data_IF_317386612875
#
_entry.id   IF_317386612875
#
_cell.length_a   1.000
_cell.length_b   1.000
_cell.length_c   1.000
_cell.angle_alpha   90.00
_cell.angle_beta   90.00
_cell.angle_gamma   90.00
#
_symmetry.space_group_name_H-M   'P 1'
#
loop_
_entity.id
_entity.type
_entity.pdbx_description
1 polymer ?
#
# COMPACT_ATOMS: atom_id res chain seq x y z
N UNK A 1 -17.71 -9.81 -20.70
CA UNK A 1 -16.67 -8.75 -20.81
C UNK A 1 -16.60 -7.62 -19.59
N UNK A 2 -17.94 -7.44 -19.32
CA UNK A 2 -17.83 -6.67 -18.10
C UNK A 2 -16.87 -6.50 -17.21
N UNK A 3 -17.51 -7.68 -16.57
CA UNK A 3 -16.30 -8.06 -15.30
C UNK A 3 -15.05 -8.28 -15.78
N UNK A 4 -14.20 -8.47 -16.64
CA UNK A 4 -12.99 -8.67 -16.63
C UNK A 4 -12.16 -7.15 -16.66
N UNK A 5 -13.23 -6.36 -17.66
CA UNK A 5 -12.74 -5.07 -17.44
C UNK A 5 -12.75 -4.57 -16.04
N UNK A 6 -13.65 -4.52 -15.00
CA UNK A 6 -13.99 -3.90 -14.10
C UNK A 6 -12.61 -4.59 -13.52
N UNK A 7 -12.15 -5.69 -13.19
CA UNK A 7 -10.86 -6.23 -12.17
C UNK A 7 -10.03 -5.46 -12.98
N UNK A 8 -9.85 -5.24 -14.15
CA UNK A 8 -8.28 -4.27 -14.30
C UNK A 8 -8.49 -3.01 -13.84
N UNK A 9 -9.70 -2.49 -13.89
CA UNK A 9 -10.10 -0.93 -13.60
C UNK A 9 -9.78 -0.94 -11.93
N UNK A 10 -9.72 -1.97 -11.43
CA UNK A 10 -9.57 -1.96 -9.79
C UNK A 10 -7.90 -2.02 -9.58
N UNK A 11 -7.72 -2.63 -10.45
CA UNK A 11 -6.06 -3.29 -10.16
C UNK A 11 -5.44 -1.99 -10.49
N UNK A 12 -6.04 -1.35 -11.68
CA UNK A 12 -4.90 0.36 -11.82
C UNK A 12 -4.95 1.09 -10.82
N UNK A 13 -6.26 1.02 -10.20
CA UNK A 13 -6.82 1.79 -8.91
C UNK A 13 -5.42 1.92 -7.54
N UNK A 14 -5.92 0.74 -7.14
CA UNK A 14 -4.97 0.06 -6.59
C UNK A 14 -3.70 -0.14 -6.28
N UNK A 15 -3.06 0.18 -7.75
CA UNK A 15 -1.32 -0.38 -8.27
C UNK A 15 -1.20 1.76 -8.34
N UNK A 16 -2.00 2.20 -8.33
CA UNK A 16 -1.57 3.94 -8.30
C UNK A 16 -1.65 3.84 -6.98
N UNK A 17 -2.26 3.51 -5.79
CA UNK A 17 -2.57 3.63 -4.37
C UNK A 17 -1.29 3.36 -3.78
N UNK A 18 -1.06 2.40 -4.39
CA UNK A 18 0.35 1.77 -3.70
C UNK A 18 1.75 2.41 -4.35
N UNK A 19 1.32 3.12 -5.41
CA UNK A 19 2.30 3.54 -5.81
C UNK A 19 2.90 4.88 -4.86
N UNK A 20 1.70 5.35 -4.55
CA UNK A 20 1.63 6.77 -3.69
C UNK A 20 2.29 6.20 -2.16
N UNK A 21 1.59 5.42 -1.85
CA UNK A 21 2.27 4.48 -0.23
C UNK A 21 3.91 4.56 -0.59
N UNK A 22 4.44 3.59 -1.34
CA UNK A 22 5.54 3.50 -1.10
C UNK A 22 6.55 4.70 -1.74
N UNK A 23 6.01 6.15 -1.92
CA UNK A 23 7.19 7.13 -2.45
C UNK A 23 6.84 7.31 -1.36
N UNK A 24 6.17 7.84 -0.41
CA UNK A 24 5.72 7.94 1.21
C UNK A 24 6.68 7.26 2.14
N UNK A 25 7.03 6.15 1.90
CA UNK A 25 7.43 4.83 2.96
C UNK A 25 9.08 5.62 2.44
N UNK A 26 9.62 5.41 1.39
CA UNK A 26 10.74 5.86 0.56
C UNK A 26 11.38 7.35 1.20
N UNK A 27 10.53 8.50 1.06
CA UNK A 27 10.95 9.67 1.63
C UNK A 27 11.28 10.10 3.45
N UNK A 28 9.75 8.64 3.91
CA UNK A 28 10.06 8.83 5.43
C UNK A 28 11.26 7.82 6.36
N UNK A 29 11.82 7.43 5.19
CA UNK A 29 12.41 5.97 5.79
C UNK A 29 14.06 6.39 5.11
N UNK A 30 14.05 6.91 3.86
CA UNK A 30 14.98 7.31 3.31
C UNK A 30 16.33 6.19 2.66
N UNK A 31 14.88 5.30 2.48
CA UNK A 31 14.95 4.62 1.49
C UNK A 31 14.54 4.33 -0.25
N UNK A 32 15.35 3.68 -0.93
CA UNK A 32 14.98 3.68 -2.28
C UNK A 32 13.82 3.24 -2.44
N UNK A 33 13.36 3.60 -3.91
CA UNK A 33 11.84 3.67 -4.24
C UNK A 33 11.42 1.69 -4.31
N UNK A 34 12.89 1.10 -4.68
CA UNK A 34 12.93 -0.31 -4.95
C UNK A 34 12.42 -1.08 -3.44
N UNK A 35 13.60 -0.46 -2.77
CA UNK A 35 13.52 -0.91 -1.18
C UNK A 35 12.31 -0.72 -0.26
N UNK A 36 11.82 0.55 -0.75
CA UNK A 36 10.33 0.81 -0.05
C UNK A 36 9.04 -0.41 -0.89
N UNK A 37 9.39 -0.47 -1.69
CA UNK A 37 8.30 -1.58 -2.70
C UNK A 37 8.22 -2.57 -1.93
N UNK A 38 9.64 -3.28 -1.78
CA UNK A 38 9.97 -5.04 -1.44
C UNK A 38 9.48 -4.56 0.07
N UNK A 39 9.70 -3.63 1.00
CA UNK A 39 9.40 -3.79 2.14
C UNK A 39 7.73 -3.99 2.68
N UNK A 40 7.10 -2.74 1.22
CA UNK A 40 5.62 -3.08 1.88
C UNK A 40 5.22 -4.35 0.93
N UNK A 41 5.45 -4.82 0.33
CA UNK A 41 5.19 -6.13 -0.34
C UNK A 41 5.07 -7.20 0.63
N UNK A 42 6.23 -7.40 1.69
CA UNK A 42 6.68 -7.77 2.35
C UNK A 42 5.57 -7.89 3.93
N UNK A 43 4.87 -6.90 4.34
CA UNK A 43 4.57 -6.38 5.15
C UNK A 43 2.84 -6.80 5.09
N UNK A 44 2.45 -7.28 6.56
CA UNK A 44 1.08 -7.46 6.85
C UNK A 44 0.09 -6.38 6.41
N UNK A 45 0.31 -5.25 6.29
CA UNK A 45 -0.24 -3.77 5.88
C UNK A 45 -0.81 -3.91 4.42
N UNK A 46 0.43 -4.21 3.65
CA UNK A 46 -0.13 -4.76 1.96
C UNK A 46 -1.01 -6.03 1.79
N UNK A 47 -1.14 -6.74 3.04
CA UNK A 47 -2.02 -7.93 2.68
C UNK A 47 -3.34 -7.60 2.98
N UNK A 48 -2.95 -6.88 4.34
CA UNK A 48 -4.72 -6.14 4.59
C UNK A 48 -5.41 -5.49 3.79
N UNK A 49 -4.52 -4.41 2.96
CA UNK A 49 -4.33 -3.56 2.05
C UNK A 49 -5.38 -4.56 1.00
N UNK A 50 -5.10 -5.76 0.30
CA UNK A 50 -5.38 -6.07 -0.82
C UNK A 50 -6.75 -6.99 -0.26
N UNK A 51 -6.74 -7.19 0.96
CA UNK A 51 -7.96 -8.16 2.10
C UNK A 51 -9.24 -6.89 1.88
N UNK A 52 -10.11 -7.52 0.80
CA UNK A 52 -11.23 -6.74 0.96
C UNK A 52 -11.93 -6.51 2.41
N UNK A 53 -12.18 -7.73 3.30
CA UNK A 53 -12.81 -7.72 4.28
C UNK A 53 -11.91 -6.89 5.63
N UNK A 54 -11.40 -6.81 5.19
CA UNK A 54 -10.28 -5.97 6.38
C UNK A 54 -10.79 -4.38 6.10
N UNK A 55 -11.33 -4.06 4.79
CA UNK A 55 -11.55 -2.64 4.67
C UNK A 55 -10.46 -1.89 4.60
N UNK A 56 -8.91 -1.65 4.75
CA UNK A 56 -8.04 -1.33 4.77
C UNK A 56 -8.31 -0.29 3.39
N UNK A 57 -8.34 -1.45 2.06
CA UNK A 57 -8.22 -0.14 0.96
C UNK A 57 -9.08 0.71 1.11
N UNK A 58 -9.96 1.00 1.57
CA UNK A 58 -10.94 2.26 2.08
C UNK A 58 -10.71 3.39 2.40
N UNK A 59 -9.26 3.45 3.65
CA UNK A 59 -8.83 4.20 4.07
C UNK A 59 -7.90 4.95 3.48
N UNK A 60 -7.54 6.05 3.68
CA UNK A 60 -6.47 7.16 3.34
C UNK A 60 -5.47 6.75 2.82
N UNK A 61 -4.33 7.20 2.25
CA UNK A 61 -3.01 6.40 2.20
C UNK A 61 -2.02 7.12 3.33
N UNK A 62 -2.72 8.15 3.95
CA UNK A 62 -2.00 8.40 5.29
C UNK A 62 -1.96 7.29 6.34
N UNK A 63 -3.48 6.67 6.26
CA UNK A 63 -3.55 5.96 7.25
C UNK A 63 -2.90 4.61 7.23
N UNK A 64 -2.70 4.02 5.80
CA UNK A 64 -2.06 2.73 5.44
C UNK A 64 -0.95 2.88 5.63
N UNK A 65 0.11 4.14 5.08
CA UNK A 65 1.43 4.78 5.92
C UNK A 65 1.63 4.31 7.18
N UNK A 66 0.76 4.97 7.88
CA UNK A 66 0.53 5.08 9.58
C UNK A 66 0.57 3.56 9.94
N UNK A 67 -0.26 3.41 9.73
CA UNK A 67 -0.14 1.16 9.72
C UNK A 67 1.05 1.05 9.23
N UNK A 68 1.76 0.47 8.23
CA UNK A 68 2.90 0.46 7.98
C UNK A 68 4.26 0.31 8.99
N UNK A 69 4.17 2.18 8.71
CA UNK A 69 5.53 2.42 10.00
C UNK A 69 5.21 1.80 11.32
N UNK A 70 3.88 1.60 11.91
CA UNK A 70 3.48 0.91 13.23
C UNK A 70 3.83 -0.64 12.83
N UNK A 71 3.71 -1.44 11.86
CA UNK A 71 4.01 -2.37 11.72
C UNK A 71 5.73 -2.89 11.86
N UNK A 72 6.40 -1.52 11.31
CA UNK A 72 7.78 -2.15 11.31
C UNK A 72 8.53 -1.34 12.78
N UNK A 73 7.43 -1.08 13.59
CA UNK A 73 8.22 -0.14 14.65
C UNK A 73 9.36 1.29 14.08
N UNK A 74 8.63 1.66 13.04
CA UNK A 74 9.44 2.71 12.80
C UNK A 74 9.08 4.23 13.82
N UNK A 75 9.52 5.16 14.63
CA UNK A 75 8.78 5.73 14.78
C UNK A 75 8.58 7.05 13.87
N UNK A 76 7.66 7.67 13.78
CA UNK A 76 7.13 8.60 13.41
C UNK A 76 6.95 9.94 13.69
#
# INVERSE_FOLDING_TARGET
MSGEQKRKFRNIIRWQRIGCIVVKISETLGVSLKEALDMFYRSETCRRFHDEETGLYLQGNLYVLNDFLAEIGSPV
#
